data_IF_129223003428
#
_entry.id   IF_129223003428
#
_cell.length_a   1.000
_cell.length_b   1.000
_cell.length_c   1.000
_cell.angle_alpha   90.00
_cell.angle_beta   90.00
_cell.angle_gamma   90.00
#
_symmetry.space_group_name_H-M   'P 1'
#
loop_
_entity.id
_entity.type
_entity.pdbx_description
1 polymer ?
#
# COMPACT_ATOMS: atom_id res chain seq x y z
N UNK A 1 22.28 -21.72 -64.76
CA UNK A 1 21.30 -20.83 -65.15
C UNK A 1 19.96 -20.87 -64.82
N UNK A 2 19.20 -20.32 -63.81
CA UNK A 2 19.21 -19.11 -63.77
C UNK A 2 19.74 -18.68 -62.08
N UNK A 3 19.87 -17.50 -61.45
CA UNK A 3 19.43 -15.95 -61.85
C UNK A 3 17.99 -15.89 -60.93
N UNK A 4 18.19 -15.07 -59.86
CA UNK A 4 17.56 -13.77 -59.45
C UNK A 4 17.34 -13.38 -57.97
N UNK A 5 18.42 -12.28 -58.07
CA UNK A 5 18.16 -11.66 -56.33
C UNK A 5 16.86 -11.01 -56.20
N UNK A 6 16.73 -10.68 -55.35
CA UNK A 6 16.72 -9.09 -54.33
C UNK A 6 16.22 -8.51 -52.97
N UNK A 7 16.74 -7.99 -52.29
CA UNK A 7 16.25 -7.25 -50.90
C UNK A 7 17.29 -7.67 -49.86
N UNK A 8 18.35 -7.47 -49.31
CA UNK A 8 18.50 -5.74 -49.00
C UNK A 8 17.61 -5.28 -47.88
N UNK A 9 17.39 -4.87 -46.72
CA UNK A 9 17.30 -3.71 -46.02
C UNK A 9 17.63 -4.02 -44.35
N UNK A 10 18.64 -3.68 -43.68
CA UNK A 10 18.30 -2.63 -42.51
C UNK A 10 17.65 -3.49 -40.91
N UNK A 11 18.43 -3.62 -39.86
CA UNK A 11 19.80 -2.75 -39.68
C UNK A 11 19.04 -2.73 -37.85
N UNK A 12 20.25 -2.88 -36.97
CA UNK A 12 21.02 -2.78 -36.04
C UNK A 12 22.12 -3.28 -35.49
N UNK A 13 22.80 -2.85 -35.61
CA UNK A 13 24.19 -1.80 -34.33
C UNK A 13 24.29 -1.94 -33.55
N UNK A 14 24.94 -3.43 -33.22
CA UNK A 14 25.80 -3.83 -32.10
C UNK A 14 26.92 -2.79 -31.99
N UNK A 15 26.27 -1.35 -30.94
CA UNK A 15 27.46 -0.63 -30.41
C UNK A 15 28.12 -1.36 -29.11
N UNK A 16 29.18 -1.91 -29.23
CA UNK A 16 29.94 -2.21 -27.85
C UNK A 16 30.09 -1.16 -26.70
N UNK A 17 29.76 -1.69 -25.57
CA UNK A 17 30.03 -1.59 -24.24
C UNK A 17 31.76 -0.15 -24.22
N UNK A 18 31.32 0.53 -23.59
CA UNK A 18 32.58 1.68 -23.69
C UNK A 18 32.42 1.59 -21.91
N UNK A 19 33.59 2.40 -21.76
CA UNK A 19 34.24 1.58 -20.19
C UNK A 19 33.74 2.68 -19.23
N UNK A 20 33.52 2.70 -17.49
CA UNK A 20 33.63 3.06 -16.65
C UNK A 20 33.81 4.69 -17.00
N UNK A 21 33.35 5.72 -16.78
CA UNK A 21 33.86 7.19 -16.05
C UNK A 21 32.60 7.25 -14.54
N UNK A 22 34.12 7.13 -14.03
CA UNK A 22 33.54 7.31 -12.90
C UNK A 22 34.18 8.67 -12.53
N UNK A 23 33.47 9.79 -12.70
CA UNK A 23 34.18 11.46 -12.77
C UNK A 23 33.53 12.65 -12.99
N UNK A 24 32.24 12.29 -13.43
CA UNK A 24 31.60 13.85 -13.56
C UNK A 24 30.26 13.78 -12.86
N UNK A 25 30.10 13.75 -11.76
CA UNK A 25 29.58 14.79 -10.91
C UNK A 25 29.86 15.28 -9.74
N UNK A 26 30.18 16.61 -10.48
CA UNK A 26 30.64 17.40 -9.32
C UNK A 26 29.14 17.59 -8.24
N UNK A 27 28.85 17.12 -7.55
CA UNK A 27 28.35 17.49 -6.00
C UNK A 27 28.73 18.74 -5.66
N UNK A 28 27.53 19.85 -5.72
CA UNK A 28 28.12 21.41 -5.53
C UNK A 28 27.87 21.23 -3.96
N UNK A 29 29.03 21.69 -2.47
CA UNK A 29 28.89 21.52 -1.51
C UNK A 29 28.10 22.41 -0.85
N UNK A 30 26.84 21.81 -1.44
CA UNK A 30 25.62 22.84 -0.41
C UNK A 30 24.22 22.02 0.18
N UNK A 31 25.10 21.72 1.25
CA UNK A 31 24.26 21.29 2.38
C UNK A 31 24.82 21.34 3.61
N UNK A 32 24.54 21.32 4.54
CA UNK A 32 23.10 21.96 5.19
C UNK A 32 23.64 22.40 6.89
N UNK A 33 23.99 23.96 6.51
CA UNK A 33 22.95 24.37 8.56
C UNK A 33 22.37 23.36 9.24
N UNK A 34 22.61 22.70 10.04
CA UNK A 34 22.48 21.85 10.89
C UNK A 34 21.17 22.62 12.23
N UNK A 35 20.99 22.96 11.51
CA UNK A 35 19.33 24.03 12.31
C UNK A 35 18.17 23.54 12.29
N UNK A 36 17.78 23.20 13.60
CA UNK A 36 16.54 22.73 14.62
C UNK A 36 16.11 23.93 14.31
N UNK A 37 14.97 23.60 13.85
CA UNK A 37 13.47 24.45 14.35
C UNK A 37 12.02 23.44 14.17
N UNK A 38 12.33 23.31 14.91
CA UNK A 38 11.15 22.38 16.01
C UNK A 38 9.85 24.07 15.69
N UNK A 39 8.62 22.98 15.84
CA UNK A 39 7.25 24.08 16.37
C UNK A 39 6.74 25.11 14.93
N UNK A 40 5.86 24.53 13.97
CA UNK A 40 4.33 24.49 13.67
C UNK A 40 3.58 23.34 13.34
N UNK A 41 3.24 22.42 13.87
CA UNK A 41 2.71 20.96 13.42
C UNK A 41 1.43 21.41 14.70
N UNK A 42 0.61 22.08 15.01
CA UNK A 42 -0.32 22.19 15.63
C UNK A 42 -1.79 21.71 14.91
N UNK A 43 -2.39 20.91 14.92
CA UNK A 43 -3.87 20.69 14.96
C UNK A 43 -4.37 19.57 13.89
N UNK A 44 -3.84 19.31 12.86
CA UNK A 44 -4.04 18.38 12.32
C UNK A 44 -3.42 17.00 12.22
N UNK A 45 -3.57 16.54 12.92
CA UNK A 45 -3.18 14.92 12.96
C UNK A 45 -3.90 14.01 12.56
N UNK A 46 -3.89 14.23 11.41
CA UNK A 46 -4.34 12.94 10.31
C UNK A 46 -3.84 12.02 10.42
N UNK A 47 -3.86 11.00 11.45
CA UNK A 47 -3.68 9.60 11.55
C UNK A 47 -3.95 9.10 10.23
N UNK A 48 -2.80 8.15 9.63
CA UNK A 48 -2.78 7.93 8.48
C UNK A 48 -3.27 6.20 7.98
N UNK A 49 -4.26 5.94 7.93
CA UNK A 49 -4.67 4.55 7.99
C UNK A 49 -3.51 3.53 7.24
N UNK A 50 -3.21 2.61 7.98
CA UNK A 50 -2.42 1.15 7.42
C UNK A 50 -2.49 1.69 6.20
N UNK A 51 -1.10 0.94 5.44
CA UNK A 51 -1.32 0.59 4.18
C UNK A 51 -1.75 -0.82 3.83
N UNK A 52 -2.33 -1.14 3.10
CA UNK A 52 -2.83 -2.31 2.76
C UNK A 52 -1.78 -3.20 2.79
N UNK A 53 -0.29 -3.00 2.36
CA UNK A 53 0.66 -3.89 2.53
C UNK A 53 1.50 -4.20 3.69
N UNK A 54 0.99 -3.38 4.61
CA UNK A 54 1.30 -3.94 6.53
C UNK A 54 -0.36 -4.53 6.91
N UNK A 55 -1.02 -4.74 6.53
CA UNK A 55 -1.93 -4.99 6.59
C UNK A 55 -2.02 -6.70 6.39
N UNK A 56 -1.67 -6.94 5.05
CA UNK A 56 -1.42 -8.31 4.51
C UNK A 56 0.01 -8.73 5.26
N UNK A 57 0.78 -8.09 5.06
CA UNK A 57 2.06 -8.51 6.47
C UNK A 57 1.92 -9.14 7.50
N UNK A 58 0.85 -7.73 8.57
CA UNK A 58 0.37 -8.25 9.76
C UNK A 58 0.15 -9.53 9.66
N UNK A 59 -1.01 -10.05 9.19
CA UNK A 59 -1.62 -11.05 8.95
C UNK A 59 -0.65 -12.28 8.41
N UNK A 60 0.66 -12.23 7.96
CA UNK A 60 1.33 -13.15 7.35
C UNK A 60 2.25 -13.45 8.30
N UNK A 61 2.60 -12.56 9.24
CA UNK A 61 3.36 -12.93 10.49
C UNK A 61 2.67 -13.14 11.49
N UNK A 62 1.08 -13.47 11.42
CA UNK A 62 0.37 -14.48 12.09
C UNK A 62 -0.26 -15.71 11.31
N UNK A 63 0.94 -16.37 10.62
CA UNK A 63 0.49 -16.94 9.59
C UNK A 63 -0.86 -17.79 8.57
N UNK A 64 -1.80 -16.47 8.57
CA UNK A 64 -2.83 -16.17 8.23
C UNK A 64 -2.69 -15.39 6.79
N UNK A 65 -4.03 -15.52 6.21
CA UNK A 65 -4.54 -14.65 5.09
C UNK A 65 -5.53 -14.41 4.57
N UNK A 66 -5.81 -12.86 3.91
CA UNK A 66 -7.44 -12.64 3.83
C UNK A 66 -8.42 -13.34 3.59
N UNK A 67 -7.72 -14.34 2.55
CA UNK A 67 -8.35 -15.78 2.22
C UNK A 67 -8.95 -16.55 2.99
N UNK A 68 -7.79 -17.08 4.01
CA UNK A 68 -8.32 -17.92 5.30
C UNK A 68 -8.94 -17.37 5.79
N UNK A 69 -8.82 -16.03 6.78
CA UNK A 69 -9.57 -15.07 7.29
C UNK A 69 -11.31 -14.91 6.90
N UNK A 70 -11.24 -14.99 5.57
CA UNK A 70 -12.76 -14.57 5.29
C UNK A 70 -13.29 -16.35 5.10
N UNK A 71 -12.59 -17.41 4.93
CA UNK A 71 -13.16 -18.41 5.10
C UNK A 71 -13.98 -18.98 6.46
N UNK A 72 -13.07 -18.63 7.00
CA UNK A 72 -13.21 -18.67 8.77
C UNK A 72 -14.11 -17.57 9.25
N UNK A 73 -14.36 -16.67 8.57
CA UNK A 73 -15.55 -15.72 8.61
C UNK A 73 -16.59 -16.18 7.72
N UNK A 74 -16.87 -17.30 7.27
CA UNK A 74 -18.01 -18.07 6.40
C UNK A 74 -18.01 -17.02 5.15
N UNK A 75 -17.20 -16.53 4.72
CA UNK A 75 -17.41 -15.11 3.23
C UNK A 75 -16.81 -16.02 2.07
N UNK A 76 -17.23 -15.36 0.78
CA UNK A 76 -16.07 -15.78 0.06
C UNK A 76 -14.96 -14.96 -0.19
N UNK A 77 -13.83 -15.95 -0.32
CA UNK A 77 -12.47 -15.41 -0.21
C UNK A 77 -12.01 -13.88 -0.85
N UNK A 78 -13.00 -13.37 -2.38
CA UNK A 78 -12.36 -12.32 -2.53
C UNK A 78 -13.09 -11.09 -1.45
N UNK A 79 -14.48 -11.42 -0.92
CA UNK A 79 -14.86 -10.55 -0.13
C UNK A 79 -14.36 -9.88 0.73
N UNK A 80 -13.67 -10.46 0.98
CA UNK A 80 -12.70 -9.74 2.78
C UNK A 80 -11.28 -8.91 1.71
N UNK A 81 -10.94 -9.17 0.82
CA UNK A 81 -10.00 -8.11 0.20
C UNK A 81 -10.82 -6.82 -0.42
N UNK A 82 -12.33 -6.64 -0.43
CA UNK A 82 -12.46 -5.33 -0.73
C UNK A 82 -12.44 -4.84 0.44
N UNK A 83 -12.40 -4.64 1.85
CA UNK A 83 -12.34 -3.98 2.77
C UNK A 83 -11.09 -3.23 2.59
N UNK A 84 -9.78 -3.05 1.56
CA UNK A 84 -8.48 -3.13 1.76
C UNK A 84 -8.58 -1.24 0.67
N UNK A 85 -9.94 -1.61 -0.16
CA UNK A 85 -10.11 -1.02 -1.10
C UNK A 85 -11.71 0.16 -0.62
N UNK A 86 -12.63 -0.10 0.25
CA UNK A 86 -13.66 0.02 0.04
C UNK A 86 -14.00 0.26 2.22
N UNK A 87 -14.36 1.00 2.38
CA UNK A 87 -15.08 1.10 3.90
C UNK A 87 -16.04 0.38 4.05
N UNK A 88 -15.57 -0.56 4.61
CA UNK A 88 -16.69 -1.85 5.21
C UNK A 88 -16.58 -2.77 6.71
N UNK A 89 -17.27 -1.93 7.77
CA UNK A 89 -17.51 -2.10 9.02
C UNK A 89 -16.90 -3.82 9.32
N UNK A 90 -17.67 -4.01 8.88
CA UNK A 90 -17.45 -5.56 9.32
C UNK A 90 -16.62 -6.36 8.68
N UNK A 91 -15.91 -6.43 7.61
CA UNK A 91 -14.90 -6.47 7.05
C UNK A 91 -13.82 -5.90 8.06
N UNK A 92 -13.91 -5.07 7.99
CA UNK A 92 -12.45 -4.08 9.03
C UNK A 92 -12.60 -5.09 10.16
N UNK A 93 -13.91 -5.15 11.19
CA UNK A 93 -13.72 -5.69 12.26
C UNK A 93 -13.37 -6.65 12.38
N UNK A 94 -13.49 -8.07 11.19
CA UNK A 94 -12.93 -9.38 10.85
C UNK A 94 -11.21 -9.28 10.72
N UNK A 95 -10.67 -8.65 10.21
CA UNK A 95 -9.45 -8.23 10.22
C UNK A 95 -8.53 -7.72 11.98
N UNK A 96 -9.52 -6.85 12.15
CA UNK A 96 -9.25 -6.37 13.46
C UNK A 96 -9.20 -7.57 14.61
N UNK A 97 -10.43 -8.37 14.87
CA UNK A 97 -10.37 -8.99 15.43
C UNK A 97 -9.66 -10.12 15.56
N UNK A 98 -8.84 -10.72 14.03
CA UNK A 98 -7.74 -11.67 13.72
C UNK A 98 -6.21 -10.92 14.34
N UNK A 99 -6.40 -9.79 14.42
CA UNK A 99 -4.92 -9.15 14.65
C UNK A 99 -4.78 -8.29 15.94
N UNK A 100 -6.26 -8.95 16.94
CA UNK A 100 -6.35 -8.58 18.36
C UNK A 100 -6.47 -7.58 18.69
N UNK A 101 -6.31 -6.34 17.33
CA UNK A 101 -6.14 -5.11 17.63
C UNK A 101 -7.66 -4.01 17.63
N UNK A 102 -7.92 -2.86 18.16
CA UNK A 102 -9.05 -1.97 17.73
C UNK A 102 -9.08 -1.21 16.12
N UNK A 103 -9.90 -1.88 15.57
CA UNK A 103 -10.48 -1.36 13.82
C UNK A 103 -9.99 0.28 13.92
N UNK A 104 -10.22 0.91 15.07
CA UNK A 104 -9.46 2.59 14.82
C UNK A 104 -7.76 2.82 15.17
N UNK A 105 -7.34 1.70 15.13
CA UNK A 105 -5.87 1.81 15.23
C UNK A 105 -5.15 1.61 14.05
N UNK A 106 -5.91 0.25 12.88
CA UNK A 106 -5.73 0.36 11.58
C UNK A 106 -6.26 1.26 10.76
N UNK A 107 -7.62 1.51 11.04
CA UNK A 107 -8.14 2.77 10.03
C UNK A 107 -8.71 3.41 10.86
N UNK A 108 -7.56 4.95 11.47
CA UNK A 108 -7.94 6.14 12.26
C UNK A 108 -8.68 6.82 11.69
N UNK A 109 -8.42 7.46 10.44
CA UNK A 109 -9.07 8.07 9.45
C UNK A 109 -10.79 8.32 9.34
N UNK A 110 -11.13 6.43 9.65
CA UNK A 110 -12.43 5.97 9.18
C UNK A 110 -13.05 5.92 10.67
N UNK A 111 -12.48 6.15 11.90
CA UNK A 111 -13.23 5.96 13.58
C UNK A 111 -13.10 6.87 13.85
N UNK A 112 -11.78 8.35 14.02
CA UNK A 112 -11.81 9.53 14.69
C UNK A 112 -12.29 10.40 13.95
N UNK A 113 -13.25 11.89 14.13
CA UNK A 113 -13.69 12.73 14.15
C UNK A 113 -12.39 14.15 14.17
N UNK A 114 -12.38 15.24 13.37
CA UNK A 114 -11.49 15.66 13.27
C UNK A 114 -11.60 16.58 14.76
N UNK A 115 -12.17 16.15 15.89
CA UNK A 115 -12.52 16.48 17.17
C UNK A 115 -11.90 15.24 18.57
N UNK A 116 -11.64 14.44 17.35
CA UNK A 116 -10.18 13.13 18.34
C UNK A 116 -11.82 12.15 18.47
N UNK A 117 -12.45 12.25 18.50
CA UNK A 117 -13.67 11.78 19.12
C UNK A 117 -14.29 10.26 18.13
N UNK A 118 -14.34 9.39 18.93
CA UNK A 118 -14.44 7.66 18.40
C UNK A 118 -15.92 7.93 17.90
N UNK A 119 -16.26 7.67 16.55
CA UNK A 119 -17.38 7.20 15.64
C UNK A 119 -17.57 6.16 15.90
N UNK A 120 -18.84 5.59 16.35
CA UNK A 120 -19.34 4.65 16.31
C UNK A 120 -19.99 3.80 14.83
N UNK A 121 -19.17 2.98 13.86
CA UNK A 121 -19.61 2.46 12.72
C UNK A 121 -20.59 1.16 12.89
N UNK A 122 -21.84 1.17 13.15
CA UNK A 122 -22.72 0.17 12.92
C UNK A 122 -22.78 -0.90 12.23
N UNK A 123 -22.57 -1.76 11.76
CA UNK A 123 -22.68 -3.35 11.02
C UNK A 123 -23.94 -3.19 10.53
N UNK A 124 -24.11 -2.99 9.34
CA UNK A 124 -25.47 -3.20 8.92
C UNK A 124 -25.86 -4.61 9.39
N UNK A 125 -27.08 -4.80 10.27
CA UNK A 125 -27.36 -6.09 10.42
C UNK A 125 -28.12 -6.48 9.10
N UNK A 126 -27.88 -7.42 8.94
CA UNK A 126 -28.14 -8.37 7.79
C UNK A 126 -29.74 -8.83 8.59
N UNK A 127 -30.79 -8.41 7.81
CA UNK A 127 -31.78 -8.39 8.17
C UNK A 127 -32.25 -10.21 7.37
N UNK A 128 -31.91 -10.76 8.49
CA UNK A 128 -32.35 -12.59 7.99
C UNK A 128 -33.92 -12.37 8.02
N UNK A 129 -34.33 -12.66 6.81
CA UNK A 129 -36.01 -12.76 6.69
C UNK A 129 -36.44 -14.24 7.34
#
# INVERSE_FOLDING_TARGET
MPAFAFSMAVQVGEASASPDDSSRYCKPCLNRHHQSMEEVAGMINIQNDWHSADIIAALRKRGTTLAAVSREAGLSSSTLANVLSRPWPKGEWIIADYLGIHPSEIWPSRYFDRNGQLIERKARKQLVL
#
